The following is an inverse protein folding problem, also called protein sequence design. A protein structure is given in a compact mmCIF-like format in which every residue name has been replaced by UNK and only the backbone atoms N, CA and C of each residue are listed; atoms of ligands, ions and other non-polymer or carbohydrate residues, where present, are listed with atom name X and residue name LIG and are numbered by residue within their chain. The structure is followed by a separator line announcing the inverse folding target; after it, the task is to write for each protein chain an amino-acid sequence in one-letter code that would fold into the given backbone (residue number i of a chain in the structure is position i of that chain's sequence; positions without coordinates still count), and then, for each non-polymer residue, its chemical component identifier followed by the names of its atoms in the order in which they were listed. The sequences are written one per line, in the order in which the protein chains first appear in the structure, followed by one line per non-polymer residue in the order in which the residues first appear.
data_IF_182636664343
#
_entry.id   IF_182636664343
#
_cell.length_a   1.000
_cell.length_b   1.000
_cell.length_c   1.000
_cell.angle_alpha   90.00
_cell.angle_beta   90.00
_cell.angle_gamma   90.00
#
_symmetry.space_group_name_H-M   'P 1'
#
loop_
_entity.id
_entity.type
_entity.pdbx_description
1 polymer ?
#
# COMPACT_ATOMS: atom_id res chain seq x y z
N UNK A 1 9.43 -0.44 -14.75
CA UNK A 1 9.82 0.26 -14.15
C UNK A 1 10.70 1.34 -13.97
N UNK A 2 10.67 2.33 -13.32
CA UNK A 2 11.75 3.82 -13.49
C UNK A 2 12.68 3.28 -12.09
N UNK A 3 13.92 3.52 -11.89
CA UNK A 3 15.10 3.41 -10.83
C UNK A 3 14.39 3.57 -9.66
N UNK A 4 13.60 4.59 -10.11
CA UNK A 4 13.24 6.22 -8.69
C UNK A 4 12.22 5.03 -8.20
N UNK A 5 11.16 4.05 -8.84
CA UNK A 5 10.18 3.21 -8.30
C UNK A 5 10.99 1.93 -7.53
N UNK A 6 11.68 1.83 -8.10
CA UNK A 6 12.54 0.26 -7.67
C UNK A 6 12.92 0.59 -5.83
N UNK A 7 14.02 1.72 -6.01
CA UNK A 7 14.35 2.14 -4.91
C UNK A 7 13.17 2.94 -3.69
N UNK A 8 12.37 3.44 -3.95
CA UNK A 8 11.39 3.82 -3.20
C UNK A 8 10.51 1.96 -2.57
N UNK A 9 10.23 1.20 -3.49
CA UNK A 9 9.79 -0.27 -3.09
C UNK A 9 10.65 -0.90 -2.42
N UNK A 10 12.32 -0.83 -2.32
CA UNK A 10 12.80 -1.52 -1.45
C UNK A 10 13.02 -0.65 -0.28
N UNK A 11 12.37 0.43 0.07
CA UNK A 11 12.46 1.30 1.27
C UNK A 11 11.36 0.96 1.82
N UNK A 12 10.06 0.37 0.90
CA UNK A 12 8.92 0.38 2.05
C UNK A 12 9.02 -0.82 2.29
N UNK A 13 9.63 -2.10 1.50
CA UNK A 13 9.95 -3.68 2.09
C UNK A 13 10.71 -3.69 3.01
N UNK A 14 11.53 -2.91 3.40
CA UNK A 14 12.59 -2.92 4.32
C UNK A 14 11.48 -2.27 5.35
N UNK A 15 11.19 -1.54 5.68
CA UNK A 15 10.56 -0.51 6.47
C UNK A 15 9.53 -1.45 7.55
N UNK A 16 8.52 -2.57 6.38
CA UNK A 16 7.61 -3.27 6.79
C UNK A 16 7.60 -4.51 7.19
N UNK A 17 8.87 -5.06 6.59
CA UNK A 17 8.67 -6.42 6.81
C UNK A 17 9.32 -7.14 7.99
N UNK A 18 8.61 -8.05 8.43
CA UNK A 18 8.91 -8.64 9.79
C UNK A 18 10.07 -9.10 10.54
N UNK A 19 10.50 -9.54 9.12
CA UNK A 19 12.14 -10.15 8.85
C UNK A 19 12.94 -9.82 7.60
N UNK A 20 14.24 -10.24 7.66
CA UNK A 20 14.85 -9.96 6.63
C UNK A 20 14.63 -10.53 5.20
N UNK A 21 14.12 -11.49 5.12
CA UNK A 21 13.37 -12.64 3.79
C UNK A 21 11.81 -11.99 3.59
N UNK A 22 11.45 -10.80 4.98
CA UNK A 22 9.90 -10.78 4.13
C UNK A 22 9.59 -9.63 3.26
N UNK A 23 8.44 -10.06 2.15
CA UNK A 23 8.94 -9.25 1.03
C UNK A 23 7.13 -9.44 0.94
N UNK A 24 6.36 -10.79 1.68
CA UNK A 24 4.89 -10.88 0.83
C UNK A 24 4.12 -10.94 2.22
N UNK A 25 4.42 -10.34 3.74
CA UNK A 25 3.27 -10.11 4.84
C UNK A 25 2.19 -9.00 4.18
N UNK A 26 1.39 -8.92 5.01
CA UNK A 26 0.29 -8.11 5.02
C UNK A 26 0.41 -6.67 5.21
N UNK A 27 1.53 -6.62 5.97
CA UNK A 27 1.93 -4.81 6.38
C UNK A 27 3.03 -4.69 5.32
N UNK A 28 3.77 -5.42 4.85
CA UNK A 28 4.69 -5.33 2.94
C UNK A 28 3.12 -4.52 2.26
N UNK A 29 2.21 -5.35 1.65
CA UNK A 29 1.31 -5.22 0.95
C UNK A 29 0.60 -4.20 1.42
N UNK A 30 0.40 -4.06 2.16
CA UNK A 30 -0.30 -2.54 2.26
C UNK A 30 0.15 -1.33 2.27
N UNK A 31 0.88 -1.35 2.75
CA UNK A 31 2.56 -0.49 2.60
C UNK A 31 2.73 0.07 1.15
N UNK A 32 2.81 -1.05 0.31
CA UNK A 32 3.00 -1.33 -1.12
C UNK A 32 2.16 -0.54 -2.17
N UNK A 33 0.31 -1.29 -1.59
CA UNK A 33 -0.49 -0.59 -2.31
C UNK A 33 -0.60 0.75 -2.39
N UNK A 34 -0.19 1.23 -1.24
CA UNK A 34 -0.31 3.10 -0.23
C UNK A 34 0.44 3.32 -1.32
N UNK A 35 1.35 3.32 -1.52
CA UNK A 35 2.50 4.03 -2.25
C UNK A 35 2.06 3.53 -3.59
N UNK A 36 0.74 2.81 -4.05
CA UNK A 36 0.94 2.86 -5.60
C UNK A 36 -0.16 3.74 -5.80
N UNK A 37 -1.65 3.48 -4.86
CA UNK A 37 -2.84 4.15 -4.61
C UNK A 37 -2.09 5.88 -4.68
N UNK A 38 -1.40 6.46 -4.14
CA UNK A 38 -1.12 7.62 -4.09
C UNK A 38 -0.47 8.24 -5.23
N UNK A 39 0.45 7.27 -5.66
CA UNK A 39 0.77 7.60 -7.24
C UNK A 39 -0.16 7.77 -7.96
N UNK A 40 -0.97 6.67 -8.52
CA UNK A 40 -2.08 6.80 -9.06
C UNK A 40 -3.11 7.79 -8.94
N UNK A 41 -3.09 8.50 -7.81
CA UNK A 41 -4.04 9.60 -7.35
C UNK A 41 -3.91 10.31 -7.55
N UNK A 42 -2.04 10.84 -8.14
CA UNK A 42 -1.94 12.25 -8.36
C UNK A 42 -1.64 11.99 -10.00
N UNK A 43 -1.96 10.82 -10.42
CA UNK A 43 -1.83 10.62 -12.04
C UNK A 43 -3.45 11.09 -12.59
N UNK A 44 -3.83 10.45 -11.97
CA UNK A 44 -5.41 10.94 -11.84
C UNK A 44 -6.10 12.55 -11.78
N UNK A 45 -5.56 13.48 -10.80
CA UNK A 45 -5.45 13.92 -11.09
C UNK A 45 -5.40 15.63 -12.15
N UNK A 46 -4.06 14.57 -12.77
CA UNK A 46 -3.72 15.23 -14.18
C UNK A 46 -4.44 14.72 -15.06
N UNK A 47 -4.95 13.25 -15.27
CA UNK A 47 -5.74 12.84 -16.30
C UNK A 47 -7.03 12.68 -15.62
N UNK A 48 -7.72 13.45 -15.36
CA UNK A 48 -8.98 12.78 -14.93
C UNK A 48 -10.15 11.91 -16.02
N UNK A 49 -9.43 11.68 -17.16
CA UNK A 49 -10.27 11.02 -18.09
C UNK A 49 -9.82 9.88 -18.19
N UNK A 50 -8.78 9.01 -17.75
CA UNK A 50 -8.48 8.00 -17.80
C UNK A 50 -8.86 6.89 -16.66
N UNK A 51 -10.00 6.26 -17.59
CA UNK A 51 -11.09 4.98 -16.91
C UNK A 51 -10.20 3.73 -16.44
N UNK A 52 -9.63 3.69 -17.21
CA UNK A 52 -8.70 2.40 -17.15
C UNK A 52 -7.45 2.61 -15.62
N UNK A 53 -7.01 3.63 -15.09
CA UNK A 53 -6.05 3.77 -13.70
C UNK A 53 -6.87 4.37 -12.83
N UNK A 54 -8.24 4.56 -13.40
CA UNK A 54 -9.37 5.21 -12.32
C UNK A 54 -9.91 3.72 -11.58
N UNK A 55 -10.02 2.80 -12.68
CA UNK A 55 -10.62 1.35 -11.85
C UNK A 55 -9.73 0.48 -11.87
N UNK A 56 -8.27 0.47 -11.46
CA UNK A 56 -6.68 0.41 -11.24
C UNK A 56 -7.17 0.92 -9.27
N UNK A 57 -7.33 2.08 -9.37
CA UNK A 57 -7.26 2.58 -8.22
C UNK A 57 -8.60 1.82 -7.36
N UNK A 58 -9.28 1.90 -7.79
CA UNK A 58 -10.54 1.28 -6.98
C UNK A 58 -10.01 -0.05 -6.76
N UNK A 59 -9.71 -0.45 -7.50
CA UNK A 59 -9.23 -2.30 -7.46
C UNK A 59 -7.99 -2.05 -6.02
N UNK A 60 -6.91 -1.66 -5.90
CA UNK A 60 -6.06 -0.90 -4.65
C UNK A 60 -6.32 -1.23 -3.89
N UNK A 61 -7.44 0.18 -3.60
CA UNK A 61 -7.76 0.82 -2.60
C UNK A 61 -9.02 -0.80 -2.25
N UNK A 62 -9.61 -1.21 -2.64
CA UNK A 62 -10.39 -2.42 -1.85
C UNK A 62 -9.56 -3.56 -1.62
N UNK A 63 -8.26 -4.17 -2.23
CA UNK A 63 -7.71 -4.71 -1.82
C UNK A 63 -6.69 -4.50 -0.62
N UNK A 64 -6.34 -3.23 -0.72
CA UNK A 64 -6.37 -2.61 0.60
C UNK A 64 -6.67 -2.86 1.91
N UNK A 65 -8.03 -2.75 1.66
CA UNK A 65 -9.16 -2.54 2.80
C UNK A 65 -9.44 -4.12 3.01
N UNK A 66 -9.33 -4.91 2.74
CA UNK A 66 -9.00 -6.29 2.65
C UNK A 66 -7.91 -6.63 3.81
N UNK A 67 -7.07 -6.40 3.00
CA UNK A 67 -6.05 -6.50 3.80
C UNK A 67 -5.15 -6.02 5.14
N UNK A 68 -6.09 -5.01 5.47
CA UNK A 68 -6.15 -3.92 6.78
C UNK A 68 -7.28 -4.95 7.64
N UNK A 69 -8.14 -4.86 7.22
CA UNK A 69 -9.52 -6.26 7.96
C UNK A 69 -9.11 -7.36 8.23
N UNK A 70 -8.14 -8.16 7.59
CA UNK A 70 -7.88 -8.91 7.87
C UNK A 70 -6.61 -8.84 9.01
N UNK A 71 -5.85 -7.82 9.19
CA UNK A 71 -4.69 -6.99 10.26
C UNK A 71 -5.25 -7.15 11.31
N UNK A 72 -6.61 -6.49 11.36
CA UNK A 72 -7.50 -5.84 12.15
C UNK A 72 -8.00 -7.27 12.90
N UNK A 73 -8.60 -8.01 12.46
CA UNK A 73 -9.01 -9.50 13.08
C UNK A 73 -8.08 -10.21 14.01
N UNK A 74 -6.59 -10.60 13.03
CA UNK A 74 -5.65 -11.37 13.36
C UNK A 74 -4.80 -11.20 14.31
N UNK A 75 -4.47 -9.79 14.27
CA UNK A 75 -3.55 -9.28 14.88
C UNK A 75 -3.22 -7.71 14.71
N UNK A 76 -4.29 -7.05 15.95
CA UNK A 76 -4.88 -5.60 16.12
C UNK A 76 -3.79 -4.98 16.32
N UNK A 77 -2.46 -5.41 17.44
CA UNK A 77 -1.33 -4.33 17.47
C UNK A 77 -0.49 -3.95 16.01
N UNK A 78 -0.05 -4.76 14.89
CA UNK A 78 0.24 -4.93 13.84
C UNK A 78 -0.43 -3.97 12.84
N UNK A 79 -1.66 -4.38 13.04
CA UNK A 79 -2.75 -3.36 12.33
C UNK A 79 -3.01 -1.68 13.13
N UNK A 80 -2.93 -2.01 13.97
CA UNK A 80 -2.73 -0.20 14.79
C UNK A 80 -1.05 0.29 14.36
N UNK A 81 0.01 -0.60 14.02
CA UNK A 81 1.14 0.02 14.17
C UNK A 81 1.50 0.30 12.62
N UNK A 82 0.39 -0.43 11.73
CA UNK A 82 0.48 -0.01 10.12
C UNK A 82 -0.30 0.80 9.29
N UNK A 83 -1.37 1.21 10.25
CA UNK A 83 -2.09 2.21 9.98
C UNK A 83 -1.39 3.77 10.87
N UNK A 84 -0.71 3.33 11.92
CA UNK A 84 0.00 4.61 12.25
C UNK A 84 0.92 5.25 11.72
N UNK A 85 1.71 4.39 11.02
CA UNK A 85 3.20 4.62 10.26
C UNK A 85 2.81 5.06 8.91
N UNK A 86 1.50 4.78 8.10
CA UNK A 86 1.00 5.20 6.95
C UNK A 86 0.31 6.46 6.81
N UNK A 87 -0.15 6.74 8.18
CA UNK A 87 -1.04 7.70 8.49
C UNK A 87 -2.47 7.61 7.40
N UNK A 88 -3.12 6.15 7.96
CA UNK A 88 -4.46 6.02 7.24
C UNK A 88 -5.57 5.80 8.35
N UNK A 89 -6.68 6.26 8.00
CA UNK A 89 -7.64 6.11 9.24
C UNK A 89 -8.80 5.23 8.73
N UNK A 90 -8.50 4.06 9.79
CA UNK A 90 -9.15 3.20 9.25
C UNK A 90 -9.55 2.49 11.63
#
# INVERSE_FOLDING_TARGET
MSAKEEVVKSKIVQNFRLHEKDTGSADVQVALLTERINNLTEHLQKNNKDHSSRRGLLMMVGHRRRLLDYLHTTDTPRYQTVTKKLKLRH
#
